data_IF_225486164819
#
_entry.id   IF_225486164819
#
_cell.length_a   1.000
_cell.length_b   1.000
_cell.length_c   1.000
_cell.angle_alpha   90.00
_cell.angle_beta   90.00
_cell.angle_gamma   90.00
#
_symmetry.space_group_name_H-M   'P 1'
#
loop_
_entity.id
_entity.type
_entity.pdbx_description
1 polymer ?
#
# COMPACT_ATOMS: atom_id res chain seq x y z
N UNK A 1 16.45 21.76 8.85
CA UNK A 1 14.70 21.24 8.63
C UNK A 1 15.15 19.55 9.83
N UNK A 2 14.03 20.10 11.14
CA UNK A 2 14.10 18.69 11.71
C UNK A 2 13.07 17.76 10.93
N UNK A 3 13.67 16.91 10.71
CA UNK A 3 13.04 15.53 10.16
C UNK A 3 11.69 14.66 11.37
N UNK A 4 11.03 15.06 10.92
CA UNK A 4 10.09 14.38 12.16
C UNK A 4 9.60 12.97 11.65
N UNK A 5 10.31 11.78 11.73
CA UNK A 5 9.80 10.58 12.05
C UNK A 5 8.29 10.36 12.40
N UNK A 6 7.34 10.25 11.53
CA UNK A 6 5.88 10.20 11.28
C UNK A 6 5.92 8.44 11.86
N UNK A 7 5.24 8.27 13.15
CA UNK A 7 4.81 6.85 13.40
C UNK A 7 3.83 6.58 12.66
N UNK A 8 3.47 5.63 11.82
CA UNK A 8 2.26 5.29 11.31
C UNK A 8 1.20 4.50 12.18
N UNK A 9 1.43 3.49 12.77
CA UNK A 9 1.44 3.06 13.92
C UNK A 9 2.10 2.17 14.78
N UNK A 10 2.17 1.55 15.73
CA UNK A 10 2.59 0.92 16.57
C UNK A 10 1.88 -0.69 16.74
N UNK A 11 2.47 -1.81 16.87
CA UNK A 11 2.29 -3.09 17.40
C UNK A 11 1.57 -3.72 16.16
N UNK A 12 2.22 -3.47 14.75
CA UNK A 12 2.04 -3.91 13.69
C UNK A 12 2.57 -5.13 13.76
N UNK A 13 1.72 -6.55 12.92
CA UNK A 13 2.12 -7.53 12.47
C UNK A 13 2.68 -7.34 11.03
N UNK A 14 1.57 -6.77 10.53
CA UNK A 14 1.98 -6.67 8.43
C UNK A 14 1.30 -5.41 8.13
N UNK A 15 1.88 -5.15 6.94
CA UNK A 15 1.21 -4.08 6.23
C UNK A 15 1.24 -4.78 4.60
N UNK A 16 -0.11 -4.67 4.44
CA UNK A 16 -0.59 -4.95 2.97
C UNK A 16 -0.19 -3.76 2.28
N UNK A 17 0.35 -3.52 1.25
CA UNK A 17 0.75 -2.63 0.36
C UNK A 17 -0.36 -3.03 -1.07
N UNK A 18 -1.46 -1.75 -1.25
CA UNK A 18 -2.27 -2.15 -1.95
C UNK A 18 -2.19 -1.24 -2.92
N UNK A 19 -2.29 -2.22 -3.98
CA UNK A 19 -2.32 -1.51 -5.44
C UNK A 19 -2.96 -2.05 -6.81
N UNK A 20 -3.59 -1.40 -7.72
CA UNK A 20 -4.92 -1.27 -8.27
C UNK A 20 -4.44 -2.08 -9.73
N UNK A 21 -4.52 -2.99 -10.35
CA UNK A 21 -4.04 -3.50 -11.70
C UNK A 21 -5.09 -2.97 -12.63
N UNK A 22 -5.02 -1.43 -13.03
CA UNK A 22 -5.41 -0.69 -13.98
C UNK A 22 -4.83 0.19 -14.49
N UNK A 23 -4.74 1.55 -14.84
CA UNK A 23 -3.60 2.23 -15.48
C UNK A 23 -2.73 2.94 -14.28
N UNK A 24 -3.35 2.65 -13.14
CA UNK A 24 -2.50 3.46 -11.74
C UNK A 24 -1.20 2.14 -11.56
N UNK A 25 -1.00 0.92 -12.14
CA UNK A 25 -0.49 0.16 -11.82
C UNK A 25 0.91 0.10 -11.72
N UNK A 26 1.63 0.95 -10.78
CA UNK A 26 3.35 1.47 -11.01
C UNK A 26 4.09 0.26 -9.86
N UNK A 27 4.36 -0.59 -10.20
CA UNK A 27 5.92 -1.54 -9.62
C UNK A 27 6.86 -0.18 -8.86
N UNK A 28 7.18 1.00 -9.09
CA UNK A 28 7.96 1.67 -8.08
C UNK A 28 7.27 2.35 -6.95
N UNK A 29 6.11 2.63 -7.27
CA UNK A 29 4.89 3.29 -6.06
C UNK A 29 5.35 1.89 -4.81
N UNK A 30 4.75 0.21 -5.29
CA UNK A 30 5.12 -0.67 -4.26
C UNK A 30 6.62 -0.54 -3.31
N UNK A 31 7.72 -0.43 -4.40
CA UNK A 31 8.95 -0.39 -3.74
C UNK A 31 8.97 0.02 -2.57
N UNK A 32 8.73 1.61 -3.15
CA UNK A 32 8.71 2.75 -2.02
C UNK A 32 7.53 2.46 -1.03
N UNK A 33 6.87 1.70 -0.90
CA UNK A 33 5.72 1.49 0.22
C UNK A 33 6.89 0.71 0.97
N UNK A 34 7.21 -0.85 0.58
CA UNK A 34 8.09 -1.89 1.09
C UNK A 34 9.54 -0.69 1.89
N UNK A 35 10.20 -0.18 1.29
CA UNK A 35 11.05 1.03 1.89
C UNK A 35 10.58 1.50 2.98
N UNK A 36 9.46 1.90 3.27
CA UNK A 36 8.88 2.82 4.50
C UNK A 36 8.34 1.63 5.48
N UNK A 37 8.46 0.30 5.17
CA UNK A 37 8.18 -0.75 6.07
C UNK A 37 9.55 -1.65 6.65
N UNK A 38 10.45 -1.14 5.09
CA UNK A 38 11.75 -1.79 5.78
C UNK A 38 12.43 -1.47 7.38
N UNK A 39 13.31 -2.34 7.47
CA UNK A 39 13.50 -2.11 9.14
C UNK A 39 12.55 -2.24 10.11
N UNK A 40 11.21 -2.32 10.00
CA UNK A 40 10.23 -2.25 11.09
C UNK A 40 10.31 -2.97 11.97
N UNK A 41 10.61 -4.52 11.35
CA UNK A 41 10.29 -6.13 11.58
C UNK A 41 8.99 -6.27 11.12
N UNK A 42 7.80 -5.49 10.54
CA UNK A 42 6.61 -5.44 10.13
C UNK A 42 6.80 -6.30 8.91
N UNK A 43 5.63 -7.67 8.76
CA UNK A 43 5.85 -8.01 7.47
C UNK A 43 4.85 -7.47 5.93
N UNK A 44 5.80 -7.10 4.99
CA UNK A 44 5.00 -6.78 4.07
C UNK A 44 4.65 -7.58 2.87
N UNK A 45 3.28 -7.30 2.59
CA UNK A 45 2.48 -8.22 1.76
C UNK A 45 1.70 -6.92 0.85
N UNK A 46 2.20 -7.31 -0.54
CA UNK A 46 1.42 -6.83 -1.70
C UNK A 46 0.35 -6.76 -2.09
N UNK A 47 -0.44 -6.48 -2.15
CA UNK A 47 -1.88 -7.03 -2.64
C UNK A 47 -2.87 -6.26 -3.86
N UNK A 48 -2.49 -6.86 -5.10
CA UNK A 48 -2.98 -5.93 -6.18
C UNK A 48 -4.21 -6.75 -6.14
N UNK A 49 -5.17 -5.41 -6.11
CA UNK A 49 -6.83 -5.45 -6.70
C UNK A 49 -6.98 -4.94 -8.03
N UNK A 50 -8.59 -5.57 -8.30
CA UNK A 50 -8.82 -5.28 -9.72
C UNK A 50 -8.80 -6.32 -10.28
N UNK A 51 -8.24 -7.45 -10.17
CA UNK A 51 -7.84 -8.60 -10.65
C UNK A 51 -8.76 -9.30 -11.95
N UNK A 52 -10.30 -8.93 -11.33
CA UNK A 52 -11.21 -9.19 -12.69
C UNK A 52 -11.05 -8.30 -12.83
N UNK A 53 -10.65 -7.21 -13.64
CA UNK A 53 -10.74 -5.87 -14.57
C UNK A 53 -10.39 -6.49 -15.99
N UNK A 54 -11.23 -6.41 -17.15
CA UNK A 54 -10.41 -6.16 -18.35
C UNK A 54 -9.15 -5.44 -18.62
N UNK A 55 -8.02 -5.88 -19.27
CA UNK A 55 -7.30 -5.91 -19.66
C UNK A 55 -6.11 -5.64 -17.91
N UNK A 56 -6.49 -6.22 -17.20
CA UNK A 56 -5.56 -6.43 -15.58
C UNK A 56 -4.50 -7.82 -16.30
N UNK A 57 -3.56 -7.67 -16.64
CA UNK A 57 -2.21 -8.81 -16.64
C UNK A 57 -2.13 -8.90 -15.49
N UNK A 58 -2.59 -9.98 -14.84
CA UNK A 58 -2.15 -10.20 -13.18
C UNK A 58 -0.51 -11.46 -13.58
N UNK A 59 -0.85 -12.28 -14.87
CA UNK A 59 0.64 -12.52 -14.73
C UNK A 59 1.49 -12.27 -15.22
N UNK A 60 1.69 -10.57 -15.34
CA UNK A 60 3.06 -9.82 -16.17
C UNK A 60 2.97 -9.55 -14.52
N UNK A 61 2.00 -9.19 -14.10
CA UNK A 61 2.43 -8.23 -12.70
C UNK A 61 3.05 -8.53 -11.64
N UNK A 62 2.88 -10.37 -11.30
CA UNK A 62 3.06 -11.02 -10.55
C UNK A 62 4.41 -11.20 -10.51
N UNK A 63 5.23 -11.39 -12.50
CA UNK A 63 6.29 -11.90 -12.69
C UNK A 63 7.26 -9.84 -12.27
N UNK A 64 6.74 -9.18 -12.72
CA UNK A 64 7.70 -8.33 -12.40
C UNK A 64 7.66 -7.80 -11.12
N UNK A 65 7.02 -8.24 -9.95
CA UNK A 65 7.31 -7.77 -8.59
C UNK A 65 7.60 -8.92 -7.61
N UNK A 66 7.77 -10.47 -8.29
CA UNK A 66 8.86 -11.27 -7.76
C UNK A 66 9.88 -11.07 -7.61
N UNK A 67 10.93 -9.91 -8.20
CA UNK A 67 12.04 -9.64 -7.37
C UNK A 67 12.01 -8.79 -5.80
N UNK A 68 10.96 -8.51 -5.56
CA UNK A 68 10.66 -7.85 -4.14
C UNK A 68 11.14 -9.10 -3.42
N UNK A 69 10.77 -9.75 -3.36
CA UNK A 69 11.05 -11.21 -2.22
C UNK A 69 10.09 -11.38 -1.11
N UNK A 70 8.98 -10.58 -1.44
CA UNK A 70 7.54 -10.75 -0.42
C UNK A 70 6.60 -11.38 -1.03
N UNK A 71 5.37 -11.56 -0.60
CA UNK A 71 4.44 -12.06 -0.92
C UNK A 71 3.86 -11.09 -1.18
N UNK A 72 3.68 -11.76 -2.60
CA UNK A 72 2.18 -10.87 -3.72
C UNK A 72 1.28 -11.68 -4.01
N UNK A 73 -0.34 -10.86 -3.54
CA UNK A 73 -1.39 -11.67 -4.44
C UNK A 73 -2.23 -11.01 -4.86
N UNK A 74 -2.95 -11.16 -6.10
CA UNK A 74 -3.47 -10.24 -6.90
C UNK A 74 -5.15 -11.20 -6.35
N UNK A 75 -6.38 -10.39 -5.99
CA UNK A 75 -7.50 -10.78 -5.71
C UNK A 75 -8.40 -9.66 -5.88
N UNK A 76 -9.64 -10.31 -6.76
CA UNK A 76 -10.76 -9.46 -6.93
C UNK A 76 -11.54 -8.59 -5.49
N UNK A 77 -11.40 -7.83 -4.81
CA UNK A 77 -11.40 -7.15 -3.59
C UNK A 77 -12.74 -6.92 -3.60
N UNK A 78 -13.48 -7.37 -4.19
CA UNK A 78 -14.98 -7.32 -3.92
C UNK A 78 -15.83 -9.08 -3.95
N UNK A 79 -14.74 -9.85 -4.21
CA UNK A 79 -15.25 -11.20 -3.97
C UNK A 79 -14.48 -12.24 -2.62
N UNK A 80 -15.37 -12.36 -1.92
CA UNK A 80 -15.22 -13.52 -0.45
C UNK A 80 -14.32 -14.38 -0.72
N UNK A 81 -14.21 -14.93 -1.89
CA UNK A 81 -13.52 -15.74 -2.39
C UNK A 81 -12.22 -15.83 -2.75
N UNK A 82 -11.99 -14.95 -3.34
CA UNK A 82 -10.87 -14.15 -3.63
C UNK A 82 -9.89 -13.77 -2.60
N UNK A 83 -10.35 -12.99 -1.95
CA UNK A 83 -9.97 -12.22 -0.53
C UNK A 83 -9.72 -13.29 0.30
N UNK A 84 -10.04 -14.32 0.37
CA UNK A 84 -9.70 -15.65 1.63
C UNK A 84 -8.29 -16.09 1.27
N UNK A 85 -7.33 -15.44 0.02
CA UNK A 85 -6.26 -15.55 0.07
C UNK A 85 -5.44 -14.96 0.94
N UNK A 86 -5.71 -13.98 1.68
CA UNK A 86 -5.54 -12.99 2.66
C UNK A 86 -5.30 -13.49 4.13
N UNK A 87 -6.29 -14.90 4.58
CA UNK A 87 -6.23 -15.49 5.70
C UNK A 87 -5.21 -16.16 6.46
N UNK A 88 -3.61 -15.94 5.81
CA UNK A 88 -2.82 -16.63 6.07
C UNK A 88 -2.23 -15.05 7.51
N UNK A 89 -2.33 -14.17 6.92
CA UNK A 89 -1.74 -12.94 7.65
C UNK A 89 -3.52 -12.35 8.56
N UNK A 90 -4.32 -12.92 8.66
CA UNK A 90 -5.62 -12.18 9.03
C UNK A 90 -5.77 -13.21 10.58
N UNK A 91 -4.99 -14.13 10.86
CA UNK A 91 -5.13 -14.66 12.00
C UNK A 91 -5.85 -13.83 13.58
N UNK A 92 -6.10 -14.46 14.16
CA UNK A 92 -6.27 -14.13 15.96
C UNK A 92 -5.31 -13.31 16.11
N UNK A 93 -5.91 -11.78 16.84
CA UNK A 93 -4.51 -11.09 17.50
C UNK A 93 -3.62 -10.02 16.68
N UNK A 94 -4.04 -10.67 15.39
CA UNK A 94 -2.99 -9.79 13.98
C UNK A 94 -3.60 -8.42 13.75
N UNK A 95 -2.63 -7.85 13.69
CA UNK A 95 -2.86 -5.70 13.86
C UNK A 95 -2.38 -5.74 12.25
N UNK A 96 -2.97 -5.52 11.42
CA UNK A 96 -2.95 -4.85 9.98
C UNK A 96 -3.37 -3.58 9.77
N UNK A 97 -2.04 -3.04 8.72
CA UNK A 97 -2.04 -1.82 8.35
C UNK A 97 -2.19 -1.80 6.99
N UNK A 98 -3.06 -0.98 6.37
CA UNK A 98 -3.69 -1.16 4.62
C UNK A 98 -2.62 0.43 4.08
N UNK A 99 -1.54 0.22 3.16
CA UNK A 99 -0.98 1.60 2.64
C UNK A 99 -1.56 1.33 1.22
N UNK A 100 -1.77 2.49 0.42
CA UNK A 100 -1.57 2.77 -0.98
C UNK A 100 -1.99 3.83 -1.93
N UNK A 101 -2.14 4.08 -2.61
CA UNK A 101 -3.03 5.18 -3.67
C UNK A 101 -4.73 5.19 -2.99
N UNK A 102 -5.00 6.47 -3.58
CA UNK A 102 -6.69 6.43 -3.68
C UNK A 102 -7.15 5.60 -4.59
N UNK A 103 -8.05 4.88 -4.47
CA UNK A 103 -9.11 4.07 -5.60
C UNK A 103 -8.02 2.88 -5.90
N UNK A 104 -6.76 2.47 -4.93
CA UNK A 104 -6.06 1.39 -4.48
C UNK A 104 -7.43 0.18 -4.62
N UNK A 105 -8.66 0.28 -3.37
CA UNK A 105 -9.34 -0.50 -3.00
C UNK A 105 -9.21 -0.95 -2.02
N UNK A 106 -8.51 -0.02 -1.07
CA UNK A 106 -8.37 -0.36 0.26
C UNK A 106 -9.81 -0.54 1.11
N UNK A 107 -10.72 0.35 0.85
CA UNK A 107 -12.34 0.51 1.62
C UNK A 107 -12.85 -0.67 1.31
N UNK A 108 -12.83 -0.86 -0.22
CA UNK A 108 -13.69 -2.02 -0.71
C UNK A 108 -13.19 -3.49 -0.04
N UNK A 109 -11.51 -3.82 0.01
CA UNK A 109 -10.82 -4.92 0.42
C UNK A 109 -11.64 -4.96 2.21
N UNK A 110 -11.38 -3.70 2.97
CA UNK A 110 -11.69 -3.88 4.16
C UNK A 110 -13.58 -4.16 4.55
N UNK A 111 -14.20 -3.76 3.55
CA UNK A 111 -15.85 -4.25 3.46
C UNK A 111 -15.78 -5.63 3.48
N UNK A 112 -15.35 -6.28 2.18
CA UNK A 112 -15.34 -7.33 1.85
C UNK A 112 -14.36 -8.84 3.55
N UNK A 113 -13.57 -8.13 3.88
CA UNK A 113 -13.37 -8.70 4.87
C UNK A 113 -14.08 -8.60 6.24
N UNK A 114 -14.44 -7.45 6.20
CA UNK A 114 -16.03 -7.30 7.26
C UNK A 114 -17.09 -7.92 7.09
N UNK A 115 -17.60 -8.64 6.41
CA UNK A 115 -18.74 -9.27 5.07
C UNK A 115 -19.26 -8.34 5.36
N UNK A 116 -19.63 -6.92 5.87
CA UNK A 116 -20.55 -5.56 5.37
C UNK A 116 -20.05 -4.35 4.69
N UNK A 117 -21.15 -3.99 3.97
CA UNK A 117 -21.02 -2.45 3.61
C UNK A 117 -21.05 -1.42 4.67
N UNK A 118 -19.45 -1.29 5.67
CA UNK A 118 -19.38 -0.48 6.06
C UNK A 118 -18.78 1.03 5.93
N UNK A 119 -17.52 0.58 4.93
CA UNK A 119 -17.10 1.92 4.20
C UNK A 119 -17.89 1.96 3.07
N UNK A 120 -17.85 3.59 3.22
CA UNK A 120 -18.17 4.04 1.49
C UNK A 120 -16.86 4.34 0.97
N UNK A 121 -17.36 3.22 -0.08
CA UNK A 121 -16.48 3.06 -1.52
C UNK A 121 -17.02 4.01 -2.52
N UNK A 122 -16.32 5.19 -2.19
CA UNK A 122 -16.42 6.03 -3.17
C UNK A 122 -15.49 7.02 -4.15
N UNK A 123 -15.89 7.19 -5.35
CA UNK A 123 -15.18 8.27 -5.94
C UNK A 123 -15.41 9.77 -5.01
N UNK A 124 -13.75 10.38 -5.23
CA UNK A 124 -13.52 11.83 -5.19
C UNK A 124 -14.98 12.31 -4.45
N UNK A 125 -15.32 13.01 -3.27
CA UNK A 125 -15.98 13.98 -3.33
C UNK A 125 -15.97 14.92 -3.78
N UNK A 126 -16.53 14.83 -5.41
CA UNK A 126 -16.74 16.35 -5.81
C UNK A 126 -17.97 17.09 -4.75
N UNK A 127 -17.70 18.32 -4.23
CA UNK A 127 -18.64 18.84 -3.55
C UNK A 127 -18.88 18.85 -2.61
N UNK A 128 -18.09 19.28 -1.83
CA UNK A 128 -18.92 19.64 0.07
C UNK A 128 -17.75 21.06 0.10
N UNK A 129 -17.83 21.90 -0.39
CA UNK A 129 -17.31 23.58 0.44
C UNK A 129 -18.04 23.75 1.31
N UNK A 130 -17.73 22.83 2.73
CA UNK A 130 -18.21 23.35 4.23
C UNK A 130 -17.21 22.60 5.22
N UNK A 131 -16.48 23.21 5.63
CA UNK A 131 -15.38 22.67 7.21
C UNK A 131 -14.43 21.76 7.00
N UNK A 132 -13.26 22.44 6.85
CA UNK A 132 -11.83 22.41 6.81
C UNK A 132 -11.99 21.28 8.40
N UNK A 133 -12.09 20.26 8.47
CA UNK A 133 -12.14 18.97 9.53
C UNK A 133 -11.40 18.14 8.85
N UNK A 134 -9.84 18.01 8.68
CA UNK A 134 -9.16 16.94 8.56
C UNK A 134 -9.42 16.43 9.19
N UNK A 135 -10.47 15.22 8.82
CA UNK A 135 -10.51 13.85 10.15
C UNK A 135 -9.49 13.13 10.55
N UNK A 136 -8.23 13.48 11.11
CA UNK A 136 -7.40 12.75 11.80
C UNK A 136 -8.07 11.71 13.14
N UNK A 137 -8.63 10.65 12.67
CA UNK A 137 -9.59 9.94 13.12
C UNK A 137 -8.70 8.46 12.65
N UNK A 138 -7.60 7.98 13.53
CA UNK A 138 -7.21 6.39 13.21
C UNK A 138 -8.70 5.69 13.41
N UNK A 139 -9.24 4.78 12.91
CA UNK A 139 -10.12 3.78 13.32
C UNK A 139 -9.62 2.31 13.26
N UNK A 140 -9.85 1.94 14.22
CA UNK A 140 -9.27 0.27 14.57
C UNK A 140 -10.81 -0.88 14.37
N UNK A 141 -10.42 -1.17 13.41
CA UNK A 141 -11.51 -1.75 12.61
C UNK A 141 -11.37 -3.37 12.95
N UNK A 142 -12.46 -4.31 13.75
CA UNK A 142 -12.16 -5.72 14.10
C UNK A 142 -13.14 -6.27 12.83
N UNK A 143 -12.44 -7.40 12.77
CA UNK A 143 -12.52 -8.29 11.61
C UNK A 143 -12.95 -9.37 12.72
N UNK A 144 -14.04 -10.24 11.77
CA UNK A 144 -14.81 -11.38 12.17
C UNK A 144 -13.55 -12.56 11.95
N UNK A 145 -12.24 -12.88 11.61
CA UNK A 145 -11.16 -13.63 12.04
C UNK A 145 -10.56 -13.24 13.33
N UNK A 146 -10.93 -12.24 14.19
CA UNK A 146 -10.33 -11.53 15.27
C UNK A 146 -8.87 -10.88 15.26
N UNK A 147 -8.61 -10.59 14.16
CA UNK A 147 -7.31 -9.71 13.40
C UNK A 147 -8.33 -8.91 13.34
N UNK A 148 -7.12 -7.24 13.64
CA UNK A 148 -7.97 -5.94 13.60
C UNK A 148 -6.80 -5.15 12.45
N UNK A 149 -7.73 -4.49 11.73
CA UNK A 149 -6.99 -3.61 10.46
C UNK A 149 -7.33 -2.02 10.91
N UNK A 150 -5.90 -1.06 11.17
CA UNK A 150 -5.82 -0.24 11.35
C UNK A 150 -5.81 0.79 10.21
N UNK A 151 -6.97 1.76 10.30
CA UNK A 151 -7.71 2.56 9.25
C UNK A 151 -6.78 3.85 9.50
N UNK A 152 -5.89 4.37 8.49
CA UNK A 152 -4.63 5.61 8.72
C UNK A 152 -5.38 6.38 7.56
N UNK A 153 -6.31 7.34 8.01
CA UNK A 153 -6.99 8.61 6.41
C UNK A 153 -5.31 9.43 6.40
N UNK A 154 -5.36 9.66 4.83
CA UNK A 154 -4.66 10.44 4.51
C UNK A 154 -3.30 10.21 4.56
N UNK A 155 -2.44 8.72 4.57
CA UNK A 155 -1.09 8.36 3.97
C UNK A 155 -1.54 8.35 2.58
N UNK A 156 -1.64 9.28 1.72
CA UNK A 156 -1.19 10.03 0.11
C UNK A 156 -0.11 9.74 0.33
N UNK A 157 0.75 10.54 0.92
CA UNK A 157 2.20 11.13 0.40
C UNK A 157 3.06 10.64 1.85
N UNK A 158 3.53 9.34 1.65
CA UNK A 158 4.57 8.56 2.42
C UNK A 158 5.76 8.76 1.57
N UNK A 159 6.83 9.78 2.56
CA UNK A 159 7.86 10.26 2.09
C UNK A 159 9.04 9.24 2.92
N UNK A 160 10.06 9.20 2.10
CA UNK A 160 11.03 8.36 2.65
C UNK A 160 11.97 8.89 3.13
N UNK A 161 12.25 8.69 4.28
CA UNK A 161 13.68 10.06 5.27
C UNK A 161 14.71 9.49 5.69
N UNK A 162 15.51 8.34 4.58
CA UNK A 162 16.59 8.39 4.70
C UNK A 162 17.11 7.94 3.21
N UNK A 163 18.61 8.93 3.41
CA UNK A 163 19.07 8.66 2.21
C UNK A 163 19.82 7.57 1.86
N UNK A 164 20.09 6.72 2.59
CA UNK A 164 20.73 5.29 2.61
C UNK A 164 19.72 4.25 1.94
N UNK A 165 18.39 4.34 2.98
CA UNK A 165 18.10 3.30 2.07
C UNK A 165 17.09 3.45 0.98
N UNK A 166 16.92 4.82 0.23
CA UNK A 166 16.78 5.24 -1.31
C UNK A 166 17.78 4.39 -2.51
N UNK A 167 19.03 4.92 -1.97
CA UNK A 167 20.03 4.76 -2.35
C UNK A 167 20.48 3.25 -3.14
N UNK A 168 20.29 2.28 -1.94
CA UNK A 168 20.58 0.94 -1.92
C UNK A 168 19.32 0.30 -3.03
N UNK A 169 17.84 0.38 -2.92
CA UNK A 169 16.56 0.35 -3.44
C UNK A 169 16.67 0.89 -5.11
N UNK A 170 17.42 1.53 -5.12
CA UNK A 170 17.50 3.01 -6.69
C UNK A 170 18.66 2.60 -7.13
N UNK A 171 19.41 1.25 -7.21
CA UNK A 171 20.90 1.31 -7.41
C UNK A 171 21.10 1.16 -8.96
N UNK A 172 20.04 1.37 -9.99
CA UNK A 172 19.68 1.00 -10.75
C UNK A 172 19.66 2.50 -11.77
N UNK A 173 19.28 2.97 -10.75
CA UNK A 173 19.09 4.53 -11.24
C UNK A 173 20.82 5.33 -10.75
N UNK A 174 21.23 4.78 -9.92
CA UNK A 174 22.48 5.05 -9.31
C UNK A 174 23.56 4.99 -10.69
N UNK A 175 23.73 3.76 -10.71
CA UNK A 175 24.31 2.93 -11.70
C UNK A 175 23.84 4.28 -13.14
N UNK A 176 23.42 4.37 -13.63
CA UNK A 176 22.91 5.20 -14.69
C UNK A 176 22.77 6.92 -14.65
N UNK A 177 23.12 7.01 -13.53
CA UNK A 177 23.50 8.72 -13.49
C UNK A 177 24.96 9.02 -13.39
N UNK A 178 25.78 7.93 -12.78
CA UNK A 178 27.33 7.82 -13.31
C UNK A 178 27.84 7.48 -14.37
N UNK A 179 26.97 6.95 -15.34
CA UNK A 179 27.12 7.37 -16.72
C UNK A 179 27.02 8.95 -17.36
N UNK A 180 26.12 9.81 -16.26
CA UNK A 180 25.65 11.34 -17.18
C UNK A 180 26.77 11.49 -17.82
N UNK A 181 26.93 12.45 -18.82
CA UNK A 181 27.51 13.34 -19.55
C UNK A 181 27.97 14.65 -18.87
N UNK A 182 27.17 14.92 -17.99
CA UNK A 182 27.26 16.28 -17.47
C UNK A 182 27.01 16.05 -15.69
N UNK A 183 28.05 16.96 -15.60
CA UNK A 183 28.87 16.74 -13.95
C UNK A 183 27.71 17.68 -12.99
N UNK A 184 27.04 18.67 -13.60
CA UNK A 184 26.04 19.18 -12.63
C UNK A 184 24.33 18.71 -13.03
N UNK A 185 24.24 17.52 -13.97
CA UNK A 185 23.26 17.25 -14.16
C UNK A 185 21.93 17.08 -12.92
N UNK A 186 21.08 17.49 -13.11
CA UNK A 186 19.65 17.44 -11.83
C UNK A 186 19.14 15.76 -11.92
N UNK A 187 19.15 15.08 -13.57
CA UNK A 187 18.83 14.11 -13.50
C UNK A 187 16.78 14.32 -13.88
N UNK A 188 16.21 15.62 -13.79
CA UNK A 188 15.09 16.20 -14.09
C UNK A 188 13.98 15.95 -15.70
#
# INVERSE_FOLDING_TARGET
EHYRQQVIAANIDSVFAVCALDADFNPRRIERYLLLVGGSGVQPVVVLTKSDKDGADVEVALHELRALGVPVLAVNAKDRASVAALEPWLGEGRSIVLVGSSGAGKSTLTNTLLGIEKMKTGAVRAGDDRGRHTTTHRALIALPSGACIIDTPGMRELKPTGEEDVAESFADIEALAEQCRFRDCKHA
#
